data_IF_940476543232
#
_entry.id   IF_940476543232
#
_cell.length_a   1.000
_cell.length_b   1.000
_cell.length_c   1.000
_cell.angle_alpha   90.00
_cell.angle_beta   90.00
_cell.angle_gamma   90.00
#
_symmetry.space_group_name_H-M   'P 1'
#
loop_
_entity.id
_entity.type
_entity.pdbx_description
1 polymer ?
#
# COMPACT_ATOMS: atom_id res chain seq x y z
N UNK A 1 -44.60 18.16 -21.86
CA UNK A 1 -43.29 17.04 -20.99
C UNK A 1 -43.91 16.68 -20.12
N UNK A 2 -43.57 15.15 -20.27
CA UNK A 2 -44.10 13.59 -19.57
C UNK A 2 -42.64 13.69 -18.47
N UNK A 3 -42.43 14.26 -17.06
CA UNK A 3 -42.04 13.48 -16.20
C UNK A 3 -42.33 12.01 -16.05
N UNK A 4 -40.76 11.51 -16.39
CA UNK A 4 -41.20 9.85 -16.25
C UNK A 4 -40.67 9.86 -14.54
N UNK A 5 -41.30 9.57 -14.03
CA UNK A 5 -41.51 9.01 -12.55
C UNK A 5 -40.49 7.57 -12.35
N UNK A 6 -39.43 7.81 -11.57
CA UNK A 6 -38.82 7.04 -11.18
C UNK A 6 -38.95 5.58 -10.44
N UNK A 7 -39.17 4.58 -11.03
CA UNK A 7 -39.79 3.75 -10.33
C UNK A 7 -39.76 3.25 -8.92
N UNK A 8 -39.72 3.65 -7.61
CA UNK A 8 -39.13 3.22 -6.65
C UNK A 8 -38.56 2.24 -6.25
N UNK A 9 -39.23 1.06 -6.94
CA UNK A 9 -39.27 -0.55 -7.36
C UNK A 9 -37.90 -0.81 -7.58
N UNK A 10 -37.26 -0.30 -8.99
CA UNK A 10 -36.51 -0.25 -9.70
C UNK A 10 -35.01 0.44 -8.99
N UNK A 11 -35.42 1.63 -8.13
CA UNK A 11 -34.20 2.33 -7.04
C UNK A 11 -33.60 1.04 -6.23
N UNK A 12 -34.85 0.46 -5.72
CA UNK A 12 -34.63 -0.45 -4.66
C UNK A 12 -33.88 -1.81 -4.68
N UNK A 13 -34.15 -2.18 -5.92
CA UNK A 13 -33.54 -3.58 -6.97
C UNK A 13 -32.41 -3.16 -6.85
N UNK A 14 -32.29 -2.27 -7.72
CA UNK A 14 -30.83 -1.81 -8.01
C UNK A 14 -29.52 -1.43 -6.61
N UNK A 15 -30.04 -0.29 -5.55
CA UNK A 15 -29.46 -0.34 -4.33
C UNK A 15 -29.16 -2.29 -3.69
N UNK A 16 -30.43 -2.90 -3.71
CA UNK A 16 -30.08 -4.28 -3.42
C UNK A 16 -28.93 -5.27 -4.11
N UNK A 17 -29.15 -5.28 -5.34
CA UNK A 17 -28.19 -5.38 -6.03
C UNK A 17 -26.25 -4.88 -5.86
N UNK A 18 -26.73 -3.65 -5.97
CA UNK A 18 -25.38 -2.99 -5.48
C UNK A 18 -24.90 -3.75 -4.44
N UNK A 19 -25.99 -4.06 -2.91
CA UNK A 19 -25.25 -4.54 -1.64
C UNK A 19 -25.07 -5.30 -1.44
N UNK A 20 -25.03 -6.66 -2.71
CA UNK A 20 -24.85 -7.90 -2.87
C UNK A 20 -23.43 -7.80 -3.98
N UNK A 21 -23.04 -7.00 -4.76
CA UNK A 21 -22.18 -7.28 -5.20
C UNK A 21 -20.97 -6.38 -4.03
N UNK A 22 -21.02 -5.67 -3.38
CA UNK A 22 -19.98 -5.12 -2.44
C UNK A 22 -19.36 -6.42 -1.44
N UNK A 23 -19.92 -7.03 -1.47
CA UNK A 23 -19.66 -8.34 -0.41
C UNK A 23 -18.24 -9.18 -0.99
N UNK A 24 -18.02 -9.47 -2.46
CA UNK A 24 -17.22 -9.62 -3.47
C UNK A 24 -16.03 -9.07 -3.44
N UNK A 25 -16.17 -7.79 -3.42
CA UNK A 25 -15.13 -6.65 -3.71
C UNK A 25 -14.12 -6.81 -2.25
N UNK A 26 -14.65 -6.63 -1.28
CA UNK A 26 -14.19 -6.65 -0.04
C UNK A 26 -12.63 -7.39 0.50
N UNK A 27 -12.62 -8.41 0.03
CA UNK A 27 -11.94 -9.24 0.74
C UNK A 27 -10.69 -9.64 0.48
N UNK A 28 -9.90 -9.04 -0.80
CA UNK A 28 -7.85 -8.61 -0.58
C UNK A 28 -7.48 -7.55 0.03
N UNK A 29 -8.59 -6.66 0.08
CA UNK A 29 -8.30 -5.67 0.67
C UNK A 29 -9.67 -5.13 1.79
N UNK A 30 -9.71 -5.91 2.55
CA UNK A 30 -10.77 -6.05 3.80
C UNK A 30 -10.29 -4.87 4.98
N UNK A 31 -9.42 -3.85 4.27
CA UNK A 31 -8.82 -2.29 4.91
C UNK A 31 -10.11 -1.43 5.08
N UNK A 32 -11.26 -1.74 4.46
CA UNK A 32 -12.39 -0.97 5.02
C UNK A 32 -13.35 -1.47 6.20
N UNK A 33 -13.15 -2.92 6.47
CA UNK A 33 -13.62 -3.27 7.77
C UNK A 33 -12.90 -3.42 8.75
N UNK A 34 -12.08 -2.83 9.43
CA UNK A 34 -11.24 -3.21 10.20
C UNK A 34 -11.58 -4.35 11.26
N UNK A 35 -12.21 -5.58 11.19
CA UNK A 35 -12.99 -6.68 12.10
C UNK A 35 -12.17 -7.68 10.91
N UNK A 36 -11.47 -8.79 12.51
CA UNK A 36 -10.80 -9.99 11.84
C UNK A 36 -12.24 -10.56 12.39
N UNK A 37 -12.71 -11.34 11.55
CA UNK A 37 -13.95 -12.55 12.19
C UNK A 37 -13.08 -13.83 12.55
N UNK A 38 -13.17 -15.10 13.51
CA UNK A 38 -12.54 -16.01 13.54
C UNK A 38 -13.64 -17.07 11.90
N UNK A 39 -14.33 -16.44 11.33
CA UNK A 39 -14.06 -17.40 10.14
C UNK A 39 -14.55 -15.98 9.07
N UNK A 40 -13.99 -16.39 7.65
CA UNK A 40 -13.54 -15.18 6.92
C UNK A 40 -14.05 -16.06 5.58
N UNK A 41 -14.58 -15.13 4.68
CA UNK A 41 -14.88 -15.48 3.32
C UNK A 41 -14.05 -16.05 2.22
N UNK A 42 -14.21 -17.32 1.97
CA UNK A 42 -13.47 -18.06 0.74
C UNK A 42 -12.53 -17.13 -0.08
N UNK A 43 -13.35 -15.79 -0.70
CA UNK A 43 -13.15 -15.05 -2.03
C UNK A 43 -11.96 -14.50 -1.09
N UNK A 44 -11.46 -13.85 -0.07
CA UNK A 44 -10.34 -13.11 0.68
C UNK A 44 -9.06 -13.78 0.74
N UNK A 45 -8.98 -15.08 0.44
CA UNK A 45 -7.85 -16.00 0.18
C UNK A 45 -7.79 -16.13 -1.03
N UNK A 46 -6.49 -15.31 -1.10
CA UNK A 46 -5.65 -14.93 -2.50
C UNK A 46 -4.14 -15.41 -2.81
N UNK A 47 -3.87 -15.92 -3.51
CA UNK A 47 -2.44 -16.86 -3.93
C UNK A 47 -1.69 -15.55 -3.45
N UNK A 48 -0.61 -15.82 -1.99
CA UNK A 48 0.10 -14.76 -1.79
C UNK A 48 1.50 -15.88 -1.31
N UNK A 49 2.35 -15.48 -1.90
CA UNK A 49 3.97 -15.60 -1.18
C UNK A 49 4.42 -14.70 -0.12
N UNK A 50 5.15 -15.25 1.18
CA UNK A 50 5.35 -14.43 1.94
C UNK A 50 6.85 -14.94 2.48
N UNK A 51 7.49 -13.64 3.21
CA UNK A 51 9.04 -14.04 3.26
C UNK A 51 8.57 -13.72 4.82
N UNK A 52 9.00 -15.11 5.97
CA UNK A 52 8.62 -14.83 6.72
C UNK A 52 10.02 -14.32 7.86
N UNK A 53 9.99 -14.10 9.23
CA UNK A 53 10.85 -12.96 9.99
C UNK A 53 12.12 -14.06 9.53
N UNK A 54 12.67 -15.49 9.51
CA UNK A 54 13.30 -16.10 9.21
C UNK A 54 14.31 -16.37 7.80
N UNK A 55 13.36 -15.04 6.78
CA UNK A 55 13.99 -14.96 5.70
C UNK A 55 13.59 -16.32 4.80
N UNK A 56 12.35 -17.69 5.31
CA UNK A 56 12.03 -18.01 4.50
C UNK A 56 10.69 -18.16 3.53
N UNK A 57 10.76 -18.62 2.21
CA UNK A 57 10.07 -18.11 1.27
C UNK A 57 8.72 -18.99 1.50
N UNK A 58 6.86 -18.84 1.65
CA UNK A 58 6.54 -19.72 1.92
C UNK A 58 5.16 -19.29 1.34
N UNK A 59 4.78 -20.44 0.08
CA UNK A 59 3.59 -19.92 -0.84
C UNK A 59 2.15 -20.60 -0.34
N UNK A 60 1.07 -20.08 -0.16
CA UNK A 60 -0.52 -20.34 0.33
C UNK A 60 -1.21 -19.43 -0.38
N UNK A 61 -2.00 -18.98 0.31
CA UNK A 61 -3.30 -18.24 0.19
C UNK A 61 -3.73 -17.37 1.76
N UNK A 62 -4.15 -16.24 1.16
CA UNK A 62 -4.12 -15.42 2.42
C UNK A 62 -4.04 -13.87 1.64
N UNK A 63 -4.35 -13.15 2.96
CA UNK A 63 -4.34 -11.26 2.62
C UNK A 63 -3.84 -10.76 3.70
N UNK A 64 -3.46 -9.71 3.80
CA UNK A 64 -2.57 -8.66 4.76
C UNK A 64 -4.08 -8.47 6.05
N UNK A 65 -3.49 -8.73 7.63
CA UNK A 65 -4.21 -8.93 8.66
C UNK A 65 -4.61 -7.22 8.54
N UNK A 66 -6.22 -6.94 8.79
CA UNK A 66 -6.30 -5.60 8.50
C UNK A 66 -6.24 -5.19 10.19
N UNK A 67 -6.26 -5.69 10.59
CA UNK A 67 -5.65 -4.84 12.52
C UNK A 67 -4.20 -5.07 12.52
N UNK A 68 -3.47 -6.46 12.31
CA UNK A 68 -2.20 -5.83 12.53
C UNK A 68 -1.30 -5.55 11.41
N UNK A 69 -0.84 -4.28 11.54
CA UNK A 69 -0.24 -4.07 10.29
C UNK A 69 1.36 -5.01 10.47
N UNK A 70 1.64 -6.19 11.03
CA UNK A 70 2.51 -6.39 10.66
C UNK A 70 2.71 -8.01 10.32
N UNK A 71 1.45 -8.38 10.17
CA UNK A 71 0.88 -9.78 9.88
C UNK A 71 0.42 -10.01 8.58
N UNK A 72 0.20 -11.13 8.30
CA UNK A 72 -0.76 -11.88 7.12
C UNK A 72 -2.32 -12.53 8.04
N UNK A 73 -2.99 -13.07 6.99
CA UNK A 73 -3.89 -14.16 7.52
C UNK A 73 -3.66 -15.33 6.40
N UNK A 74 -3.43 -16.09 6.87
CA UNK A 74 -2.70 -17.14 6.04
C UNK A 74 -3.03 -18.39 6.13
N UNK A 75 -3.21 -19.50 4.96
CA UNK A 75 -3.70 -20.61 5.01
C UNK A 75 -2.74 -21.61 4.01
N UNK A 76 -2.24 -22.87 4.17
CA UNK A 76 -1.52 -23.15 2.89
C UNK A 76 -2.04 -23.60 2.17
N UNK A 77 -3.13 -24.59 2.21
CA UNK A 77 -3.75 -25.13 1.16
C UNK A 77 -5.23 -24.22 0.26
N UNK A 78 -5.50 -24.17 -0.93
CA UNK A 78 -6.31 -23.34 -1.34
C UNK A 78 -7.54 -23.48 -0.43
N UNK A 79 -8.51 -22.66 0.24
CA UNK A 79 -9.74 -22.83 0.67
C UNK A 79 -10.91 -23.47 -0.16
N UNK A 80 -11.59 -23.99 0.10
CA UNK A 80 -12.49 -24.94 -0.95
C UNK A 80 -14.32 -24.86 -0.90
N UNK A 81 -14.01 -24.37 1.22
CA UNK A 81 -15.41 -24.01 1.52
C UNK A 81 -15.61 -22.78 1.45
N UNK A 82 -16.88 -22.11 1.57
CA UNK A 82 -17.34 -20.91 1.32
C UNK A 82 -16.52 -20.01 2.93
N UNK A 83 -16.78 -20.61 3.91
CA UNK A 83 -16.15 -20.17 4.87
C UNK A 83 -14.78 -20.54 5.49
N UNK A 84 -13.84 -20.04 5.55
CA UNK A 84 -12.25 -20.63 5.93
C UNK A 84 -12.23 -20.11 7.80
N UNK A 85 -11.85 -21.58 8.05
CA UNK A 85 -11.58 -21.25 9.80
C UNK A 85 -10.36 -22.12 9.79
N UNK A 86 -9.77 -21.84 10.84
CA UNK A 86 -8.33 -22.16 11.51
C UNK A 86 -6.85 -21.42 10.36
N UNK A 87 -7.23 -20.33 9.85
CA UNK A 87 -6.44 -19.42 9.30
C UNK A 87 -5.54 -19.13 10.54
N UNK A 88 -3.84 -18.80 10.41
CA UNK A 88 -3.34 -18.22 11.07
C UNK A 88 -3.13 -16.98 10.98
N UNK A 89 -2.66 -16.40 12.03
CA UNK A 89 -1.78 -14.84 12.05
C UNK A 89 -0.37 -15.34 12.10
N UNK A 90 0.22 -14.61 10.50
CA UNK A 90 1.44 -14.85 11.05
C UNK A 90 2.18 -13.48 10.20
N UNK A 91 3.64 -13.36 11.52
CA UNK A 91 4.29 -12.58 11.42
C UNK A 91 4.95 -12.29 10.06
N UNK A 92 5.18 -11.55 8.98
CA UNK A 92 6.29 -11.25 7.62
C UNK A 92 6.87 -10.50 7.46
N UNK A 93 7.92 -10.75 6.68
CA UNK A 93 9.20 -9.47 6.43
C UNK A 93 8.23 -8.82 5.72
N UNK A 94 7.43 -9.71 4.53
CA UNK A 94 7.15 -8.71 3.22
C UNK A 94 6.17 -9.72 2.65
N UNK A 95 5.20 -9.64 1.85
CA UNK A 95 4.53 -10.52 0.99
C UNK A 95 4.22 -10.02 -0.55
N UNK A 96 4.46 -10.74 -1.32
CA UNK A 96 3.94 -10.60 -2.55
C UNK A 96 2.59 -11.43 -2.94
N UNK A 97 2.28 -9.91 -3.28
CA UNK A 97 0.48 -10.37 -3.89
C UNK A 97 -0.03 -9.68 -5.21
N UNK A 98 -0.43 -10.39 -5.52
CA UNK A 98 -1.10 -10.55 -6.97
C UNK A 98 -1.98 -9.03 -7.60
N UNK A 99 -1.50 -8.05 -8.08
CA UNK A 99 -1.56 -7.16 -8.74
C UNK A 99 -3.01 -6.70 -9.43
N UNK A 100 -3.28 -7.93 -10.07
CA UNK A 100 -4.42 -7.76 -10.82
C UNK A 100 -5.84 -8.11 -10.29
N UNK A 101 -5.92 -8.17 -8.97
CA UNK A 101 -6.90 -7.54 -8.41
C UNK A 101 -7.16 -6.37 -7.52
N UNK A 102 -5.39 -5.85 -7.66
CA UNK A 102 -5.66 -4.42 -7.31
C UNK A 102 -5.71 -3.38 -8.71
N UNK A 103 -5.43 -3.59 -9.79
CA UNK A 103 -6.41 -3.19 -10.86
C UNK A 103 -7.67 -3.43 -10.94
N UNK A 104 -8.16 -4.65 -10.67
CA UNK A 104 -9.95 -4.09 -10.66
C UNK A 104 -10.64 -3.72 -9.24
N UNK A 105 -10.24 -3.27 -8.56
CA UNK A 105 -10.71 -2.77 -7.28
C UNK A 105 -10.20 -1.06 -8.06
N UNK A 106 -9.47 -0.60 -7.90
CA UNK A 106 -8.39 0.75 -8.75
C UNK A 106 -9.65 1.17 -10.08
N UNK A 107 -10.03 -0.15 -10.90
CA UNK A 107 -10.93 0.32 -11.76
C UNK A 107 -12.30 0.32 -11.53
N UNK A 108 -12.93 -0.05 -10.46
CA UNK A 108 -14.46 -0.15 -9.71
C UNK A 108 -14.19 1.11 -8.82
N UNK A 109 -13.58 1.19 -8.38
CA UNK A 109 -13.08 2.83 -7.70
C UNK A 109 -13.22 3.38 -8.61
N UNK A 110 -12.47 3.67 -9.69
CA UNK A 110 -12.56 4.98 -10.81
C UNK A 110 -14.28 4.96 -11.02
N UNK A 111 -14.79 3.69 -11.30
CA UNK A 111 -16.46 3.49 -11.86
C UNK A 111 -16.80 4.73 -11.00
N UNK A 112 -16.78 4.55 -9.47
CA UNK A 112 -17.49 5.32 -8.49
C UNK A 112 -17.46 6.50 -8.33
N UNK A 113 -16.33 7.05 -8.60
CA UNK A 113 -16.03 8.58 -8.44
C UNK A 113 -16.69 9.48 -9.51
N UNK A 114 -17.76 10.54 -8.70
CA UNK A 114 -18.79 11.28 -9.42
C UNK A 114 -18.23 12.48 -9.92
N UNK A 115 -16.80 12.59 -9.59
CA UNK A 115 -16.03 13.95 -10.38
C UNK A 115 -14.93 13.73 -11.14
N UNK A 116 -14.87 12.16 -11.85
CA UNK A 116 -14.53 11.87 -13.19
C UNK A 116 -15.50 11.98 -14.37
N UNK A 117 -15.62 12.71 -15.42
CA UNK A 117 -16.02 12.24 -16.16
C UNK A 117 -15.90 10.74 -17.14
N UNK A 118 -16.49 10.41 -18.12
CA UNK A 118 -16.16 8.93 -18.78
C UNK A 118 -14.88 9.26 -20.08
N UNK A 119 -14.53 10.25 -20.01
CA UNK A 119 -13.28 10.62 -21.14
C UNK A 119 -11.73 10.56 -20.13
N UNK A 120 -12.16 11.23 -18.95
CA UNK A 120 -11.05 10.86 -17.76
C UNK A 120 -10.70 9.66 -17.03
N UNK A 121 -11.70 8.76 -17.53
CA UNK A 121 -11.91 7.86 -16.30
C UNK A 121 -11.15 6.78 -17.81
N UNK A 122 -11.55 6.83 -19.18
CA UNK A 122 -11.06 6.01 -19.96
C UNK A 122 -9.81 6.53 -19.85
N UNK A 123 -9.34 7.47 -20.09
CA UNK A 123 -7.64 8.12 -20.02
C UNK A 123 -7.14 7.48 -19.32
N UNK A 124 -7.23 7.52 -17.56
CA UNK A 124 -6.65 6.55 -16.47
C UNK A 124 -6.85 5.06 -16.71
N UNK A 125 -7.89 4.01 -17.54
CA UNK A 125 -7.88 2.89 -17.85
C UNK A 125 -7.10 2.37 -18.72
N UNK A 126 -6.60 3.60 -20.29
CA UNK A 126 -5.93 3.40 -20.91
C UNK A 126 -4.75 3.45 -21.12
N UNK A 127 -4.21 3.92 -20.30
CA UNK A 127 -2.51 4.15 -19.61
C UNK A 127 -2.18 3.21 -19.45
N UNK A 128 -1.70 2.21 -20.12
CA UNK A 128 -0.98 0.48 -20.14
C UNK A 128 0.07 1.22 -19.23
N UNK A 129 0.09 0.94 -17.50
CA UNK A 129 1.18 0.57 -16.83
C UNK A 129 1.12 -0.63 -16.59
N UNK A 130 2.15 -1.41 -17.06
CA UNK A 130 2.86 -2.84 -16.49
C UNK A 130 2.68 -2.52 -15.27
N UNK A 131 1.33 -2.94 -14.72
CA UNK A 131 1.85 -3.42 -13.12
C UNK A 131 1.98 -4.78 -13.40
N UNK A 132 2.88 -5.08 -12.61
CA UNK A 132 3.63 -5.83 -12.90
C UNK A 132 2.99 -7.28 -12.09
N UNK A 133 2.40 -8.05 -12.65
CA UNK A 133 1.50 -9.49 -12.09
C UNK A 133 1.40 -9.66 -10.75
N UNK A 134 2.75 -9.24 -9.85
CA UNK A 134 2.76 -9.36 -8.53
C UNK A 134 3.61 -7.73 -8.08
N UNK A 135 3.22 -7.36 -6.75
CA UNK A 135 3.76 -6.42 -6.09
C UNK A 135 4.37 -7.24 -4.64
N UNK A 136 5.60 -7.20 -4.64
CA UNK A 136 6.19 -7.20 -2.65
C UNK A 136 5.80 -5.82 -2.17
N UNK A 137 5.34 -6.25 -1.36
CA UNK A 137 4.87 -5.05 -0.26
C UNK A 137 5.70 -5.71 1.32
N UNK A 138 5.83 -4.56 2.18
CA UNK A 138 6.39 -4.80 3.21
C UNK A 138 5.60 -3.73 4.28
N UNK A 139 5.31 -4.03 5.51
CA UNK A 139 4.50 -3.81 6.66
C UNK A 139 4.87 -2.98 7.39
N UNK A 140 5.54 -1.72 6.82
CA UNK A 140 5.88 -0.39 7.85
C UNK A 140 4.74 -0.02 8.88
N UNK A 141 5.47 0.45 9.97
CA UNK A 141 4.44 1.19 11.40
C UNK A 141 3.44 1.97 10.72
N UNK A 142 2.08 1.52 11.33
CA UNK A 142 1.15 2.67 10.71
C UNK A 142 1.45 4.19 10.95
N UNK A 143 1.39 4.89 10.33
CA UNK A 143 1.27 6.80 10.36
C UNK A 143 -0.18 6.62 10.33
N UNK A 144 -0.57 7.73 11.32
CA UNK A 144 -2.04 7.97 11.47
C UNK A 144 -2.00 8.78 10.60
N UNK A 145 -3.60 8.07 9.05
CA UNK A 145 -3.58 9.14 8.51
C UNK A 145 -3.14 8.39 6.78
N UNK A 146 -2.23 7.65 6.88
CA UNK A 146 -1.69 7.21 5.14
C UNK A 146 -3.21 6.12 4.62
N UNK A 147 -3.14 6.45 3.71
CA UNK A 147 -4.58 5.57 2.41
C UNK A 147 -4.21 4.10 2.26
N UNK A 148 -3.18 3.37 2.50
CA UNK A 148 -2.91 1.88 2.73
C UNK A 148 -2.20 1.81 3.74
N UNK A 149 -3.20 0.62 4.74
CA UNK A 149 -2.83 0.44 6.27
C UNK A 149 -1.29 -0.40 6.26
N UNK A 150 -0.40 0.27 6.40
CA UNK A 150 1.10 -0.20 6.70
C UNK A 150 1.66 -0.27 5.08
N UNK A 151 0.94 -0.86 3.95
CA UNK A 151 2.17 -1.55 2.90
C UNK A 151 2.31 -0.62 1.93
N UNK A 152 3.77 -0.66 1.68
CA UNK A 152 4.96 -0.07 1.01
C UNK A 152 5.63 -0.81 0.24
N UNK A 153 5.92 -0.54 -1.00
CA UNK A 153 7.10 -0.96 -1.98
C UNK A 153 8.23 -0.66 -1.52
N UNK A 154 9.19 -1.87 -1.28
CA UNK A 154 10.99 -1.42 -1.60
C UNK A 154 10.98 -0.35 -2.57
N UNK A 155 11.63 0.37 -2.47
CA UNK A 155 12.08 1.42 -3.82
C UNK A 155 13.62 0.94 -3.66
N UNK A 156 14.41 1.41 -3.34
CA UNK A 156 15.88 1.49 -3.07
C UNK A 156 16.53 0.98 -1.70
N UNK A 157 17.40 -0.01 -1.60
CA UNK A 157 18.01 -0.51 -0.21
C UNK A 157 19.56 -0.43 -0.79
N UNK A 158 20.38 0.29 0.35
CA UNK A 158 22.26 -0.27 0.31
C UNK A 158 22.53 -0.82 1.57
N UNK A 159 23.56 -0.43 2.05
CA UNK A 159 24.04 -0.90 3.21
C UNK A 159 23.46 -0.42 4.38
N UNK A 160 23.11 0.62 4.03
CA UNK A 160 22.63 1.63 5.52
C UNK A 160 20.84 1.69 5.45
N UNK A 161 20.50 1.99 4.41
CA UNK A 161 19.09 2.78 4.33
C UNK A 161 18.51 1.56 3.44
N UNK A 162 16.60 2.04 3.43
CA UNK A 162 15.89 1.26 2.90
C UNK A 162 14.69 2.81 2.63
N UNK A 163 14.60 2.88 1.54
CA UNK A 163 13.52 3.70 0.93
C UNK A 163 12.75 2.76 0.31
N UNK A 164 11.02 3.10 0.89
CA UNK A 164 9.57 2.69 0.48
C UNK A 164 9.23 3.92 -0.39
N UNK A 165 7.97 3.44 -0.67
CA UNK A 165 6.73 4.09 -1.22
C UNK A 165 5.51 3.80 -0.98
N UNK A 166 4.45 4.85 -0.90
CA UNK A 166 3.30 4.06 -1.03
C UNK A 166 3.06 3.12 -2.19
N UNK A 167 2.09 2.25 -2.63
CA UNK A 167 1.62 1.55 -3.07
C UNK A 167 1.19 2.56 -4.37
N UNK A 168 1.59 2.78 -5.31
CA UNK A 168 0.86 4.09 -6.23
C UNK A 168 -0.14 3.34 -7.33
N UNK A 169 -1.45 3.25 -7.19
CA UNK A 169 -2.20 3.35 -8.42
C UNK A 169 -2.56 4.63 -9.02
N UNK A 170 -2.70 4.88 -10.09
CA UNK A 170 -3.60 6.01 -10.52
C UNK A 170 -4.89 6.52 -10.14
N UNK A 171 -5.27 5.64 -8.92
CA UNK A 171 -6.32 5.94 -8.27
C UNK A 171 -6.17 6.77 -6.64
N UNK A 172 -5.58 6.65 -6.32
CA UNK A 172 -4.81 6.77 -4.78
C UNK A 172 -3.90 8.56 -4.81
N UNK A 173 -4.40 9.24 -4.67
CA UNK A 173 -3.17 10.52 -4.84
C UNK A 173 -2.14 9.75 -4.36
N UNK A 174 -0.93 9.79 -5.09
CA UNK A 174 0.48 9.74 -4.77
C UNK A 174 0.65 10.23 -3.52
N UNK A 175 0.38 9.74 -2.13
CA UNK A 175 1.02 10.87 -1.11
C UNK A 175 2.62 11.41 -1.48
N UNK A 176 2.62 12.14 -1.02
CA UNK A 176 3.74 13.03 -1.19
C UNK A 176 4.81 12.53 -0.16
N UNK A 177 4.70 11.56 0.58
CA UNK A 177 5.28 11.11 1.67
C UNK A 177 5.95 10.11 0.64
N UNK A 178 7.26 9.64 1.30
CA UNK A 178 8.73 8.67 1.13
C UNK A 178 9.07 8.36 2.65
N UNK A 179 9.08 7.17 2.37
CA UNK A 179 9.80 6.49 3.64
C UNK A 179 11.18 5.83 3.98
N UNK A 180 11.62 6.69 5.08
CA UNK A 180 12.58 5.91 5.41
C UNK A 180 13.16 4.92 6.43
N UNK A 181 14.25 3.84 6.57
CA UNK A 181 14.55 3.02 7.45
C UNK A 181 16.08 2.84 7.12
N UNK A 182 16.73 2.75 8.61
CA UNK A 182 17.83 2.72 8.69
C UNK A 182 17.71 1.17 8.47
N UNK A 183 18.84 0.30 8.28
CA UNK A 183 19.02 -1.24 7.96
C UNK A 183 19.73 -2.18 9.26
N UNK A 184 19.83 -1.33 9.94
CA UNK A 184 20.10 -1.61 11.67
C UNK A 184 19.50 -2.83 12.23
N UNK A 185 18.11 -2.53 11.70
CA UNK A 185 17.22 -3.65 12.20
C UNK A 185 16.86 -4.07 10.75
N UNK A 186 15.86 -5.80 11.54
CA UNK A 186 15.48 -6.04 9.80
C UNK A 186 13.61 -5.00 9.94
N UNK A 187 13.40 -4.76 9.16
CA UNK A 187 11.94 -4.38 8.30
C UNK A 187 11.01 -3.63 9.02
N UNK A 188 10.49 -4.65 9.57
CA UNK A 188 9.58 -4.95 10.80
C UNK A 188 9.56 -4.66 12.30
N UNK A 189 11.25 -4.23 12.48
CA UNK A 189 11.47 -3.91 13.49
C UNK A 189 12.62 -2.59 13.81
N UNK A 190 12.63 -1.63 12.44
CA UNK A 190 13.00 -0.78 12.41
C UNK A 190 12.42 0.51 12.13
N UNK A 191 12.40 1.35 13.25
CA UNK A 191 11.58 2.81 13.03
C UNK A 191 11.77 3.30 11.45
N UNK A 192 10.39 4.05 11.24
CA UNK A 192 10.00 4.39 9.93
C UNK A 192 10.04 5.66 9.55
N UNK A 193 10.88 6.83 8.89
CA UNK A 193 10.51 8.09 9.30
C UNK A 193 10.07 8.79 7.83
N UNK A 194 9.36 9.73 7.79
CA UNK A 194 8.98 9.96 6.58
C UNK A 194 9.61 11.60 6.29
N UNK A 195 9.71 11.41 4.84
CA UNK A 195 9.95 12.53 3.71
C UNK A 195 8.84 13.27 3.48
N UNK A 196 8.51 14.62 3.46
CA UNK A 196 7.36 15.29 3.25
C UNK A 196 7.72 16.10 2.17
N UNK A 197 7.46 15.74 0.99
CA UNK A 197 7.26 16.42 -0.57
C UNK A 197 6.39 16.89 -1.00
N UNK A 198 5.36 17.21 -0.03
CA UNK A 198 4.13 18.29 -0.31
C UNK A 198 5.11 19.47 -1.09
N UNK A 199 5.83 20.15 -0.31
CA UNK A 199 6.51 20.95 -0.61
C UNK A 199 7.89 21.34 -0.05
N UNK A 200 8.79 22.68 -0.63
CA UNK A 200 10.03 22.29 0.10
C UNK A 200 10.77 22.65 1.47
N UNK A 201 9.78 23.40 1.81
CA UNK A 201 9.96 23.57 3.31
C UNK A 201 9.39 22.24 4.11
N UNK A 202 7.90 21.87 3.84
CA UNK A 202 7.75 20.84 4.79
C UNK A 202 8.86 19.92 4.42
N UNK A 203 9.10 19.70 3.68
CA UNK A 203 10.68 18.42 3.05
C UNK A 203 11.89 18.89 3.76
N UNK A 204 12.14 19.80 3.93
CA UNK A 204 13.57 20.38 4.81
C UNK A 204 13.30 20.47 6.20
N UNK A 205 11.95 20.70 6.54
CA UNK A 205 11.58 20.33 8.17
C UNK A 205 11.58 18.79 8.25
N UNK A 206 11.25 17.66 7.38
CA UNK A 206 11.33 16.75 7.76
C UNK A 206 12.69 15.91 7.59
N UNK A 207 13.32 16.30 6.57
CA UNK A 207 15.08 15.99 6.61
C UNK A 207 15.90 16.13 7.79
N UNK A 208 15.57 17.56 8.46
CA UNK A 208 15.84 18.50 9.82
C UNK A 208 15.72 17.47 11.10
N UNK A 209 14.22 17.05 10.90
CA UNK A 209 14.00 15.84 12.22
C UNK A 209 15.12 15.03 12.56
N UNK A 210 15.09 14.22 11.03
CA UNK A 210 15.23 12.97 11.55
C UNK A 210 16.61 12.79 11.28
N UNK A 211 16.94 13.42 10.28
CA UNK A 211 18.78 13.50 9.96
C UNK A 211 19.70 14.26 11.18
N UNK A 212 19.04 14.92 12.02
CA UNK A 212 19.37 15.48 12.94
C UNK A 212 21.15 15.56 13.13
N UNK A 213 21.36 14.29 13.62
CA UNK A 213 22.89 13.52 13.63
C UNK A 213 23.54 13.41 12.63
N UNK A 214 23.27 13.77 11.05
CA UNK A 214 23.83 13.91 9.65
C UNK A 214 23.94 15.28 9.53
N UNK A 215 24.60 15.91 9.56
CA UNK A 215 24.77 17.61 9.59
C UNK A 215 24.61 17.49 7.86
N UNK A 216 25.52 16.53 6.88
CA UNK A 216 25.93 16.48 5.59
C UNK A 216 24.44 16.61 4.85
N UNK A 217 23.59 15.57 4.92
CA UNK A 217 22.12 15.54 4.68
C UNK A 217 21.24 16.37 4.97
N UNK A 218 21.46 16.99 5.95
CA UNK A 218 20.83 18.38 6.22
C UNK A 218 21.08 19.52 5.44
N UNK A 219 22.60 19.67 5.19
CA UNK A 219 23.34 21.02 4.32
C UNK A 219 22.90 20.25 3.16
N UNK A 220 22.79 19.14 2.20
CA UNK A 220 22.69 18.93 1.02
C UNK A 220 21.16 19.17 0.94
N UNK A 221 20.05 18.56 1.58
CA UNK A 221 19.02 19.16 1.40
C UNK A 221 18.46 20.40 1.68
N UNK A 222 18.68 21.50 2.28
CA UNK A 222 18.64 22.92 2.32
C UNK A 222 18.82 23.47 0.83
N UNK A 223 20.45 22.89 0.39
CA UNK A 223 20.32 23.52 -1.46
C UNK A 223 19.92 22.74 -2.11
N UNK A 224 18.89 21.78 -2.09
CA UNK A 224 17.81 21.72 -3.28
C UNK A 224 18.02 19.87 -3.60
N UNK A 225 19.49 19.10 -3.29
CA UNK A 225 19.69 18.15 -3.65
C UNK A 225 18.78 16.71 -4.05
N UNK A 226 18.35 17.08 -2.73
CA UNK A 226 16.76 16.15 -2.57
C UNK A 226 15.53 16.24 -2.91
N UNK A 227 15.27 17.56 -3.88
CA UNK A 227 13.47 17.98 -4.15
C UNK A 227 13.99 18.51 -5.20
N UNK A 228 13.13 18.49 -6.32
CA UNK A 228 11.67 17.62 -6.13
C UNK A 228 11.44 16.30 -6.06
N UNK A 229 10.40 15.62 -5.65
CA UNK A 229 9.98 14.23 -5.45
C UNK A 229 10.56 13.72 -7.14
N UNK A 230 11.65 12.58 -6.67
CA UNK A 230 12.19 11.94 -8.01
C UNK A 230 13.01 10.39 -7.45
N UNK A 231 13.04 9.97 -8.58
CA UNK A 231 13.92 8.50 -8.70
C UNK A 231 15.45 8.86 -7.80
N UNK A 232 15.84 9.85 -8.61
CA UNK A 232 16.82 10.64 -8.44
C UNK A 232 17.48 10.75 -6.79
N UNK A 233 16.28 11.09 -6.43
CA UNK A 233 16.71 12.14 -5.24
C UNK A 233 16.17 11.08 -4.16
N UNK A 234 15.78 10.38 -4.51
CA UNK A 234 15.48 9.07 -3.55
C UNK A 234 16.50 8.16 -3.14
N UNK A 235 17.66 7.97 -4.37
CA UNK A 235 18.53 7.15 -4.30
C UNK A 235 19.83 8.08 -4.09
N UNK A 236 19.75 9.58 -4.12
CA UNK A 236 20.96 10.14 -3.74
C UNK A 236 20.62 10.12 -2.01
N UNK A 237 19.80 10.24 -1.69
CA UNK A 237 19.64 10.66 0.09
C UNK A 237 20.07 9.55 0.54
N UNK A 238 19.68 8.51 0.13
CA UNK A 238 20.10 6.86 0.70
C UNK A 238 21.70 6.79 0.65
N UNK A 239 22.27 7.32 -0.66
CA UNK A 239 23.55 7.01 -0.78
C UNK A 239 24.29 7.81 -0.28
N UNK A 240 24.15 9.31 0.23
CA UNK A 240 24.53 10.47 1.08
C UNK A 240 24.71 9.57 2.34
N UNK A 241 23.50 9.12 2.83
CA UNK A 241 23.31 8.76 4.09
C UNK A 241 23.99 7.81 4.34
N UNK A 242 24.13 6.45 3.49
CA UNK A 242 25.47 5.54 3.58
C UNK A 242 27.12 5.96 3.36
N UNK A 243 27.25 7.07 3.01
CA UNK A 243 28.69 7.72 2.80
C UNK A 243 29.14 8.56 3.95
N UNK A 244 27.79 9.38 4.48
CA UNK A 244 28.04 10.70 5.03
C UNK A 244 27.79 10.62 7.18
N UNK A 245 27.04 9.67 6.55
CA UNK A 245 26.41 9.28 8.14
C UNK A 245 26.87 7.85 8.91
N UNK A 246 27.73 8.09 10.06
CA UNK A 246 27.97 7.01 10.99
C UNK A 246 26.78 6.12 11.61
N UNK A 247 26.97 5.14 11.59
CA UNK A 247 26.06 4.28 12.49
C UNK A 247 25.70 4.93 14.14
#
# INVERSE_FOLDING_TARGET
>A
MRRRSINIYSLLFITLILLSYTNKLHAQFYITSRSLKKEQPRIAFDSLTYTSVNNETVSGFGFVNPIDAKSIVFVKEKPNESLVKGWKDVKVKSATIYTSKLKDLSFRMLDLDPNLDSIQKKRILTTNYAIDDTIQVFFLRNIKGAIANSLRTLYYENSKARIFKDISSNYYATSQIVYFQKTEKPVYESDTYFLNYNNHKAFKKSVKRFFKTCPKIVENAQNGDYFPRSGKAFRKIADDYERYCEN
#
